data_IF_971019687605
#
_entry.id   IF_971019687605
#
_cell.length_a   1.000
_cell.length_b   1.000
_cell.length_c   1.000
_cell.angle_alpha   90.00
_cell.angle_beta   90.00
_cell.angle_gamma   90.00
#
_symmetry.space_group_name_H-M   'P 1'
#
loop_
_entity.id
_entity.type
_entity.pdbx_description
1 polymer ?
#
# COMPACT_ATOMS: atom_id res chain seq x y z
N UNK A 1 18.86 18.59 -3.23
CA UNK A 1 19.51 18.52 -2.22
C UNK A 1 19.72 17.53 -1.20
N UNK A 2 20.31 16.94 -1.96
CA UNK A 2 20.93 15.67 -1.35
C UNK A 2 22.70 15.94 -0.66
N UNK A 3 22.48 15.78 0.86
CA UNK A 3 23.80 16.57 1.57
C UNK A 3 24.96 15.63 1.61
N UNK A 4 25.11 14.57 1.43
CA UNK A 4 26.14 13.40 1.47
C UNK A 4 25.25 12.03 0.81
N UNK A 5 26.22 11.79 -0.15
CA UNK A 5 26.15 9.91 -0.22
C UNK A 5 26.93 9.05 -0.16
N UNK A 6 26.60 8.16 0.97
CA UNK A 6 27.90 7.32 1.27
C UNK A 6 26.87 6.04 0.89
N UNK A 7 28.28 5.33 0.09
CA UNK A 7 27.59 4.11 -0.53
C UNK A 7 28.66 3.07 0.08
N UNK A 8 28.18 2.47 1.01
CA UNK A 8 28.86 1.16 1.90
C UNK A 8 28.62 0.39 1.05
N UNK A 9 29.73 -0.45 0.50
CA UNK A 9 29.42 -2.05 0.06
C UNK A 9 30.00 -3.18 1.23
N UNK A 10 29.33 -3.36 1.90
CA UNK A 10 29.22 -4.71 3.07
C UNK A 10 29.35 -5.97 1.56
N UNK A 11 30.72 -6.74 1.69
CA UNK A 11 31.39 -8.04 1.58
C UNK A 11 31.36 -9.11 2.37
N UNK A 12 30.35 -9.75 2.74
CA UNK A 12 31.04 -11.24 3.92
C UNK A 12 30.04 -12.53 3.88
N UNK A 13 31.38 -13.29 4.36
CA UNK A 13 30.68 -14.75 3.62
C UNK A 13 29.59 -15.30 4.71
N UNK A 14 28.43 -16.05 3.95
CA UNK A 14 27.47 -16.88 4.66
C UNK A 14 27.21 -17.27 6.30
N UNK A 15 29.22 -17.87 7.32
CA UNK A 15 29.25 -18.34 8.41
C UNK A 15 28.86 -17.27 9.52
N UNK A 16 28.23 -16.17 9.17
CA UNK A 16 28.41 -15.08 10.32
C UNK A 16 27.34 -14.64 10.49
N UNK A 17 25.87 -14.63 10.36
CA UNK A 17 24.58 -14.01 10.38
C UNK A 17 24.49 -12.83 11.46
N UNK A 18 25.06 -13.55 12.58
CA UNK A 18 25.31 -12.52 13.82
C UNK A 18 25.93 -11.61 13.97
N UNK A 19 27.72 -11.84 13.29
CA UNK A 19 28.10 -10.66 13.07
C UNK A 19 27.88 -9.41 12.37
N UNK A 20 27.19 -10.04 11.07
CA UNK A 20 27.20 -9.34 10.01
C UNK A 20 25.88 -8.47 10.41
N UNK A 21 24.95 -8.68 10.97
CA UNK A 21 23.70 -8.21 11.45
C UNK A 21 24.35 -6.91 12.32
N UNK A 22 25.47 -7.23 13.64
CA UNK A 22 25.54 -5.99 14.53
C UNK A 22 26.39 -5.15 13.55
N UNK A 23 26.88 -5.26 12.31
CA UNK A 23 28.08 -5.00 11.91
C UNK A 23 27.03 -3.83 11.20
N UNK A 24 25.75 -4.72 10.52
CA UNK A 24 24.91 -3.32 9.61
C UNK A 24 24.28 -2.94 10.72
N UNK A 25 23.70 -3.12 11.68
CA UNK A 25 23.22 -2.17 12.86
C UNK A 25 23.98 -1.08 13.60
N UNK A 26 25.31 -1.52 14.01
CA UNK A 26 26.76 -0.46 14.10
C UNK A 26 26.67 0.67 12.83
N UNK A 27 26.41 0.28 11.35
CA UNK A 27 26.48 1.18 10.36
C UNK A 27 25.13 1.96 10.24
N UNK A 28 24.13 1.70 10.98
CA UNK A 28 23.04 2.16 10.89
C UNK A 28 22.95 3.33 11.56
N UNK A 29 23.79 3.14 13.28
CA UNK A 29 23.94 4.16 14.04
C UNK A 29 24.59 4.96 13.06
N UNK A 30 26.14 4.76 13.23
CA UNK A 30 27.04 5.35 12.34
C UNK A 30 26.38 6.59 11.30
N UNK A 31 25.38 6.34 10.68
CA UNK A 31 24.76 7.16 9.58
C UNK A 31 23.59 7.95 10.06
N UNK A 32 23.02 7.50 11.06
CA UNK A 32 21.72 8.57 11.32
C UNK A 32 22.25 9.88 12.07
N UNK A 33 21.32 10.54 11.15
CA UNK A 33 21.24 12.24 11.06
C UNK A 33 22.37 12.63 10.06
N UNK A 34 22.90 11.38 9.71
CA UNK A 34 24.09 12.34 8.41
C UNK A 34 24.16 11.96 7.14
N UNK A 35 23.09 11.52 6.94
CA UNK A 35 22.74 10.76 5.55
C UNK A 35 21.16 11.02 5.19
N UNK A 36 20.84 11.28 3.71
CA UNK A 36 19.15 11.36 3.27
C UNK A 36 18.65 9.86 2.82
N UNK A 37 19.79 9.38 2.59
CA UNK A 37 19.33 8.50 1.72
C UNK A 37 20.57 7.46 2.23
N UNK A 38 20.75 5.65 2.30
CA UNK A 38 21.85 4.65 1.95
C UNK A 38 21.66 3.55 1.09
N UNK A 39 22.28 3.79 -0.08
CA UNK A 39 22.46 2.42 -0.76
C UNK A 39 23.35 1.06 -0.33
N UNK A 40 22.21 0.54 -0.44
CA UNK A 40 22.76 -1.11 0.30
C UNK A 40 22.94 -2.08 -1.28
N UNK A 41 24.21 -2.55 -1.66
CA UNK A 41 24.44 -3.33 -2.41
C UNK A 41 24.43 -4.89 -2.05
N UNK A 42 23.74 -5.78 -2.60
CA UNK A 42 23.82 -7.24 -2.38
C UNK A 42 24.11 -7.94 -3.15
N UNK A 43 24.77 -9.19 -3.47
CA UNK A 43 25.24 -10.13 -4.58
C UNK A 43 23.67 -10.50 -5.14
N UNK A 44 22.81 -10.87 -4.69
CA UNK A 44 21.22 -11.05 -4.87
C UNK A 44 20.21 -10.48 -4.81
N UNK A 45 19.21 -10.43 -5.80
CA UNK A 45 17.91 -9.47 -5.84
C UNK A 45 17.52 -9.39 -4.84
N UNK A 46 17.10 -10.53 -3.57
CA UNK A 46 16.08 -11.43 -2.34
C UNK A 46 17.38 -11.72 -1.55
N UNK A 47 17.99 -11.24 -1.10
CA UNK A 47 19.47 -11.24 0.08
C UNK A 47 18.82 -11.44 1.52
N UNK A 48 18.77 -12.62 2.02
CA UNK A 48 18.28 -13.09 3.56
C UNK A 48 18.93 -11.45 4.42
N UNK A 49 19.34 -10.61 4.08
CA UNK A 49 19.60 -9.41 5.10
C UNK A 49 18.36 -8.16 4.61
N UNK A 50 17.74 -8.52 3.47
CA UNK A 50 16.88 -7.56 3.14
C UNK A 50 15.75 -7.14 4.13
N UNK A 51 15.23 -7.98 4.39
CA UNK A 51 14.00 -7.64 5.14
C UNK A 51 14.52 -6.86 6.43
N UNK A 52 16.30 -7.45 7.08
CA UNK A 52 16.51 -6.80 8.58
C UNK A 52 16.82 -5.43 7.91
N UNK A 53 17.66 -5.24 6.97
CA UNK A 53 18.31 -3.87 6.69
C UNK A 53 16.73 -2.76 6.29
N UNK A 54 15.67 -3.10 6.21
CA UNK A 54 14.42 -2.70 5.65
C UNK A 54 13.53 -2.87 7.57
N UNK A 55 14.07 -3.28 8.56
CA UNK A 55 13.48 -3.25 10.02
C UNK A 55 14.45 -2.16 10.66
N UNK A 56 15.93 -2.15 10.13
CA UNK A 56 16.71 -0.71 10.63
C UNK A 56 16.44 -0.12 9.79
N UNK A 57 15.94 0.66 9.12
CA UNK A 57 15.39 1.50 8.20
C UNK A 57 14.09 2.03 9.28
N UNK A 58 13.33 1.53 9.07
CA UNK A 58 12.34 1.57 10.16
C UNK A 58 12.36 2.28 11.79
N UNK A 59 14.12 1.38 12.27
CA UNK A 59 14.17 1.59 13.72
C UNK A 59 14.47 2.94 13.94
N UNK A 60 15.65 3.12 12.87
CA UNK A 60 16.24 4.08 12.82
C UNK A 60 16.22 5.36 11.95
N UNK A 61 15.29 5.56 10.95
CA UNK A 61 14.65 6.55 10.28
C UNK A 61 15.94 6.80 9.35
N UNK A 62 16.14 5.81 8.85
CA UNK A 62 17.57 6.33 7.49
C UNK A 62 16.71 5.93 6.58
N UNK A 63 16.75 6.64 5.57
CA UNK A 63 15.36 6.08 4.13
C UNK A 63 16.98 5.09 3.54
N UNK A 64 16.67 3.87 3.22
CA UNK A 64 17.47 2.92 1.82
C UNK A 64 16.87 3.17 0.70
N UNK A 65 17.74 2.62 -0.39
CA UNK A 65 17.74 1.98 -1.59
C UNK A 65 18.36 0.87 -1.74
N UNK A 66 18.05 -0.13 -1.24
CA UNK A 66 18.75 -2.06 -1.20
C UNK A 66 18.79 -2.22 -3.41
N UNK A 67 19.64 -2.38 -3.57
CA UNK A 67 19.96 -3.07 -5.58
C UNK A 67 20.82 -3.87 -5.17
N UNK A 68 20.42 -5.00 -6.40
CA UNK A 68 21.92 -6.22 -6.60
C UNK A 68 22.92 -5.82 -7.45
N UNK A 69 23.55 -6.11 -7.20
CA UNK A 69 25.42 -6.27 -8.16
C UNK A 69 24.97 -6.33 -9.85
N UNK A 70 23.66 -7.09 -10.08
CA UNK A 70 23.68 -7.06 -11.13
C UNK A 70 22.64 -5.93 -12.30
N UNK A 71 21.92 -5.28 -10.71
CA UNK A 71 21.28 -4.30 -11.11
C UNK A 71 22.22 -3.29 -11.30
N UNK A 72 23.47 -2.63 -10.53
CA UNK A 72 24.52 -1.81 -10.50
C UNK A 72 24.93 -2.11 -11.83
N UNK A 73 25.38 -3.04 -12.05
CA UNK A 73 26.12 -4.02 -13.41
C UNK A 73 25.62 -3.07 -14.47
N UNK A 74 24.01 -3.53 -14.39
CA UNK A 74 23.33 -2.68 -15.83
C UNK A 74 23.23 -1.24 -15.81
N UNK A 75 23.00 -0.49 -14.45
CA UNK A 75 22.96 1.00 -14.38
C UNK A 75 24.08 1.37 -14.77
N UNK A 76 25.71 0.74 -14.83
CA UNK A 76 26.75 1.30 -15.33
C UNK A 76 27.00 0.94 -16.77
N UNK A 77 26.22 0.36 -17.21
CA UNK A 77 25.69 0.01 -18.95
C UNK A 77 24.99 0.85 -19.44
N UNK A 78 24.70 1.49 -18.85
CA UNK A 78 23.43 2.65 -19.61
C UNK A 78 22.58 1.94 -20.00
N UNK A 79 21.89 0.58 -19.48
CA UNK A 79 20.48 0.29 -19.34
C UNK A 79 19.41 1.03 -18.88
N UNK A 80 18.76 2.19 -20.02
CA UNK A 80 18.30 2.96 -19.64
C UNK A 80 16.76 2.99 -19.11
N UNK A 81 15.95 1.90 -19.30
CA UNK A 81 15.09 1.26 -18.57
C UNK A 81 15.08 0.92 -16.78
N UNK A 82 16.38 0.54 -16.50
CA UNK A 82 16.90 -0.17 -14.99
C UNK A 82 17.16 0.94 -14.44
N UNK A 83 17.82 2.38 -14.95
CA UNK A 83 17.81 3.35 -14.66
C UNK A 83 17.17 4.09 -14.04
N UNK A 84 15.80 4.14 -15.39
CA UNK A 84 14.47 5.04 -14.68
C UNK A 84 13.66 4.20 -13.72
N UNK A 85 13.84 3.11 -13.70
CA UNK A 85 13.21 2.53 -12.16
C UNK A 85 13.50 2.42 -11.11
N UNK A 86 15.53 2.53 -11.29
CA UNK A 86 16.06 2.71 -9.83
C UNK A 86 15.60 4.62 -9.61
N UNK A 87 15.41 5.25 -10.70
CA UNK A 87 15.60 6.77 -10.39
C UNK A 87 13.91 7.00 -9.60
N UNK A 88 12.94 6.33 -10.50
CA UNK A 88 11.28 6.88 -9.90
C UNK A 88 11.47 6.15 -8.30
N UNK A 89 11.91 4.87 -8.10
CA UNK A 89 11.91 4.43 -6.60
C UNK A 89 12.64 5.91 -5.72
N UNK A 90 13.87 6.09 -6.10
CA UNK A 90 14.83 6.69 -5.14
C UNK A 90 13.98 8.07 -5.03
N UNK A 91 13.95 8.71 -6.56
CA UNK A 91 12.88 10.28 -6.04
C UNK A 91 11.54 9.91 -5.16
N UNK A 92 10.80 9.09 -5.05
CA UNK A 92 10.17 8.97 -3.93
C UNK A 92 10.26 9.03 -2.66
N UNK A 93 11.30 8.14 -2.64
CA UNK A 93 11.54 7.72 -0.54
C UNK A 93 12.49 9.06 -0.62
N UNK A 94 12.77 9.87 -1.13
CA UNK A 94 12.84 11.33 -0.89
C UNK A 94 12.05 12.07 -1.10
N UNK A 95 10.83 12.08 -0.88
CA UNK A 95 9.81 12.79 -0.88
C UNK A 95 9.32 13.24 -2.09
N UNK A 96 9.98 13.15 -3.13
CA UNK A 96 9.35 13.71 -4.75
C UNK A 96 8.08 12.74 -5.36
N UNK A 97 7.78 13.71 -6.11
CA UNK A 97 6.08 13.04 -6.84
C UNK A 97 6.81 12.78 -8.58
N UNK A 98 6.79 11.37 -8.86
CA UNK A 98 7.20 11.75 -10.47
C UNK A 98 6.31 11.91 -11.74
N UNK A 99 5.37 11.55 -11.51
CA UNK A 99 4.37 11.78 -12.14
C UNK A 99 3.13 12.39 -11.34
N UNK A 100 1.73 13.70 -11.93
CA UNK A 100 0.48 13.62 -11.69
C UNK A 100 -0.64 13.08 -12.31
N UNK A 101 -1.71 12.77 -12.05
CA UNK A 101 -2.53 12.05 -12.82
C UNK A 101 -3.50 13.39 -13.22
N UNK A 102 -3.82 13.27 -14.41
CA UNK A 102 -4.83 14.37 -15.04
C UNK A 102 -5.95 13.39 -15.98
N UNK A 103 -7.27 14.38 -15.62
CA UNK A 103 -8.33 13.79 -16.40
C UNK A 103 -7.84 14.11 -17.81
N UNK A 104 -8.28 12.78 -18.70
CA UNK A 104 -7.72 13.73 -20.17
C UNK A 104 -9.07 14.38 -20.70
N UNK A 105 -8.86 15.20 -21.94
CA UNK A 105 -9.55 16.15 -22.51
C UNK A 105 -10.80 15.42 -23.63
N UNK A 106 -10.63 14.15 -23.34
CA UNK A 106 -11.54 13.25 -24.06
C UNK A 106 -12.81 12.92 -23.23
N UNK A 107 -12.50 12.31 -22.02
CA UNK A 107 -13.18 12.23 -21.06
C UNK A 107 -14.33 13.86 -20.50
N UNK A 108 -13.83 14.87 -21.29
CA UNK A 108 -14.48 16.43 -20.96
C UNK A 108 -15.20 16.10 -22.05
N UNK A 109 -16.57 16.18 -22.22
CA UNK A 109 -17.66 16.61 -23.11
C UNK A 109 -17.39 18.24 -23.52
N UNK A 110 -17.80 18.62 -24.26
CA UNK A 110 -17.65 19.75 -24.95
C UNK A 110 -17.96 20.87 -24.13
N UNK A 111 -18.57 20.64 -23.32
CA UNK A 111 -18.70 21.93 -21.95
C UNK A 111 -18.01 22.09 -20.49
N UNK A 112 -17.08 21.25 -20.50
CA UNK A 112 -16.36 21.31 -19.12
C UNK A 112 -15.22 21.36 -19.23
N UNK A 113 -14.47 22.51 -18.59
CA UNK A 113 -13.19 22.80 -18.57
C UNK A 113 -12.05 21.94 -17.81
N UNK A 114 -10.79 21.39 -18.10
CA UNK A 114 -10.25 20.76 -17.58
C UNK A 114 -10.02 20.96 -15.72
N UNK A 115 -10.14 22.03 -15.27
CA UNK A 115 -10.25 22.73 -14.19
C UNK A 115 -11.45 21.71 -13.31
N UNK A 116 -12.91 22.34 -14.25
CA UNK A 116 -13.52 21.96 -12.90
C UNK A 116 -14.08 20.09 -13.15
N UNK A 117 -13.43 19.38 -14.21
CA UNK A 117 -13.47 18.00 -13.73
C UNK A 117 -11.89 17.58 -12.72
N UNK A 118 -11.06 18.27 -12.69
CA UNK A 118 -10.32 18.30 -11.50
C UNK A 118 -10.64 18.22 -10.18
N UNK A 119 -11.34 19.22 -10.18
CA UNK A 119 -12.47 20.00 -9.67
C UNK A 119 -13.05 19.11 -8.77
N UNK A 120 -13.73 17.96 -9.76
CA UNK A 120 -15.06 17.27 -9.30
C UNK A 120 -14.94 15.92 -8.94
N UNK A 121 -13.49 15.42 -9.76
CA UNK A 121 -12.95 13.93 -9.34
C UNK A 121 -11.84 13.90 -8.58
N UNK A 122 -11.08 15.21 -8.50
CA UNK A 122 -10.09 14.89 -7.48
C UNK A 122 -9.94 15.83 -6.40
N UNK A 123 -10.23 17.51 -6.38
CA UNK A 123 -10.30 18.48 -5.53
C UNK A 123 -11.82 18.29 -4.09
N UNK A 124 -10.81 18.47 -3.44
CA UNK A 124 -10.78 18.19 -1.62
C UNK A 124 -11.11 17.01 -1.39
N UNK A 125 -10.76 15.73 -2.06
CA UNK A 125 -10.80 14.22 -1.80
C UNK A 125 -9.68 13.82 -0.99
N UNK A 126 -9.85 12.94 -0.11
CA UNK A 126 -8.88 11.81 0.20
C UNK A 126 -9.13 10.54 -0.15
N UNK A 127 -8.37 10.33 -1.31
CA UNK A 127 -8.36 8.74 -1.11
C UNK A 127 -7.09 7.99 -0.14
N UNK A 128 -8.01 6.80 -0.08
CA UNK A 128 -7.95 5.90 1.35
C UNK A 128 -7.28 4.24 0.67
N UNK A 129 -6.30 3.63 0.68
CA UNK A 129 -6.29 2.27 0.74
C UNK A 129 -6.12 0.98 2.19
N UNK A 130 -6.92 0.48 1.94
CA UNK A 130 -7.06 -1.14 3.24
C UNK A 130 -6.39 -2.02 2.63
N UNK A 131 -5.40 -2.68 3.12
CA UNK A 131 -4.79 -3.98 2.58
C UNK A 131 -5.24 -5.21 4.07
N UNK A 132 -5.80 -6.12 4.14
CA UNK A 132 -5.44 -7.40 4.87
C UNK A 132 -4.76 -8.19 4.36
N UNK A 133 -3.00 -8.41 5.27
CA UNK A 133 -2.38 -9.66 5.48
C UNK A 133 -2.95 -10.51 6.46
N UNK A 134 -3.68 -11.71 5.93
CA UNK A 134 -4.14 -12.66 6.67
C UNK A 134 -2.40 -13.45 7.01
N UNK A 135 -2.38 -14.27 8.12
CA UNK A 135 -1.34 -15.28 8.47
C UNK A 135 -1.67 -16.20 7.13
N UNK A 136 -0.53 -16.64 6.86
CA UNK A 136 -1.31 -18.30 6.12
C UNK A 136 -2.12 -19.52 6.78
N UNK A 137 -2.51 -20.20 5.90
CA UNK A 137 -3.48 -21.39 6.26
C UNK A 137 -2.22 -22.49 7.15
N UNK A 138 -3.19 -22.62 8.85
CA UNK A 138 -2.65 -23.48 9.53
C UNK A 138 -2.41 -24.97 8.75
N UNK A 139 -1.30 -25.76 8.92
CA UNK A 139 -1.38 -27.10 8.70
C UNK A 139 -2.58 -27.84 9.18
N UNK A 140 -2.88 -28.72 8.72
CA UNK A 140 -3.80 -29.75 9.00
C UNK A 140 -3.31 -30.44 10.62
N UNK A 141 -2.01 -30.75 10.94
CA UNK A 141 -1.60 -30.78 11.86
C UNK A 141 -1.82 -30.07 13.23
N UNK A 142 -1.69 -28.80 13.17
CA UNK A 142 -1.97 -27.38 13.60
C UNK A 142 -2.85 -27.36 14.24
N UNK A 143 -4.14 -27.27 12.83
CA UNK A 143 -5.63 -27.16 13.23
C UNK A 143 -6.22 -28.59 14.38
N UNK A 144 -5.39 -29.66 14.06
CA UNK A 144 -5.87 -30.83 14.87
C UNK A 144 -5.61 -30.77 16.59
N UNK A 145 -4.41 -30.37 16.26
CA UNK A 145 -3.91 -30.18 17.66
C UNK A 145 -4.13 -28.89 18.32
N UNK A 146 -5.10 -28.22 17.97
CA UNK A 146 -5.38 -26.70 17.90
C UNK A 146 -4.80 -25.88 18.70
N UNK A 147 -3.70 -25.51 17.81
CA UNK A 147 -2.05 -24.70 17.77
C UNK A 147 -3.07 -23.32 17.83
N UNK A 148 -2.83 -22.53 18.68
CA UNK A 148 -2.98 -20.96 18.71
C UNK A 148 -2.36 -20.60 17.22
N UNK A 149 -3.13 -19.88 16.81
CA UNK A 149 -2.59 -18.98 15.89
C UNK A 149 -1.56 -17.42 16.06
N UNK A 150 -0.19 -17.89 16.16
CA UNK A 150 0.42 -16.86 16.17
C UNK A 150 0.64 -15.27 15.73
N UNK A 151 0.66 -15.44 14.88
CA UNK A 151 0.85 -14.18 13.57
C UNK A 151 -0.14 -13.76 13.56
N UNK A 152 -0.09 -12.34 13.87
CA UNK A 152 -0.81 -11.03 13.92
C UNK A 152 -1.34 -11.40 11.78
N UNK A 153 -2.70 -10.36 11.87
CA UNK A 153 -3.38 -9.62 10.78
C UNK A 153 -2.56 -8.44 10.58
N UNK A 154 -2.15 -8.41 9.43
CA UNK A 154 -1.59 -6.83 9.46
C UNK A 154 -2.27 -5.89 8.46
N UNK A 155 -2.80 -4.72 8.72
CA UNK A 155 -3.10 -3.80 8.11
C UNK A 155 -2.22 -3.08 7.28
N UNK A 156 -2.79 -2.45 6.03
CA UNK A 156 -1.64 -1.87 5.27
C UNK A 156 -2.92 -0.79 5.15
N UNK A 157 -2.60 0.86 5.41
CA UNK A 157 -3.14 1.48 5.09
C UNK A 157 -2.19 3.01 4.45
N UNK A 158 -2.99 3.14 3.51
CA UNK A 158 -2.05 4.10 2.40
C UNK A 158 -3.47 5.41 2.75
N UNK A 159 -2.93 6.85 2.30
CA UNK A 159 -4.02 7.87 1.82
C UNK A 159 -3.19 8.71 1.39
N UNK A 160 -4.30 9.62 0.70
CA UNK A 160 -3.44 10.98 -0.11
C UNK A 160 -3.15 12.02 1.02
N UNK A 161 -2.26 12.85 0.56
CA UNK A 161 -2.51 14.24 1.83
C UNK A 161 -2.02 15.26 0.88
N UNK A 162 -2.62 14.66 -0.70
CA UNK A 162 -3.35 16.45 -1.19
C UNK A 162 -3.18 16.27 -2.99
N UNK A 163 -2.59 15.68 -3.91
CA UNK A 163 -2.71 15.15 -4.86
C UNK A 163 -2.80 13.89 -4.95
N UNK A 164 -3.92 12.98 -5.65
CA UNK A 164 -4.28 11.65 -6.15
C UNK A 164 -3.02 10.71 -5.92
N UNK A 165 -1.94 10.90 -6.25
CA UNK A 165 -0.33 10.88 -6.64
C UNK A 165 0.38 11.04 -5.55
N UNK A 166 0.46 11.83 -4.70
CA UNK A 166 1.17 12.13 -3.56
C UNK A 166 0.37 10.99 -2.34
N UNK A 167 0.66 10.37 -2.10
CA UNK A 167 -0.05 9.05 -0.65
C UNK A 167 0.98 8.69 0.13
N UNK A 168 0.56 9.09 1.57
CA UNK A 168 1.60 8.13 2.73
C UNK A 168 0.67 7.28 3.20
N UNK A 169 1.27 6.74 4.44
CA UNK A 169 0.67 5.53 4.75
C UNK A 169 1.51 4.79 6.45
N UNK A 170 1.19 3.99 6.53
CA UNK A 170 1.29 3.13 8.27
C UNK A 170 1.17 1.74 7.56
N UNK A 171 1.55 1.03 8.49
CA UNK A 171 0.39 -0.65 9.23
C UNK A 171 0.61 -0.87 10.60
N UNK A 172 -0.52 -1.42 10.95
CA UNK A 172 -0.34 -2.09 12.21
C UNK A 172 -0.83 -3.47 12.29
N UNK A 173 -0.57 -4.01 13.22
CA UNK A 173 -1.05 -5.29 13.58
C UNK A 173 -2.60 -5.43 14.19
N UNK A 174 -2.96 -6.81 14.38
CA UNK A 174 -4.02 -6.74 15.02
C UNK A 174 -4.15 -8.81 15.25
N UNK A 175 -5.72 -8.68 15.84
CA UNK A 175 -5.57 -9.94 16.03
C UNK A 175 -5.36 -10.99 14.75
N UNK A 176 -4.84 -12.16 14.36
CA UNK A 176 -5.29 -13.17 13.50
C UNK A 176 -6.49 -13.28 13.17
N UNK A 177 -6.69 -13.62 11.70
CA UNK A 177 -7.81 -13.48 10.80
C UNK A 177 -8.43 -12.56 10.95
N UNK A 178 -9.13 -11.44 12.31
CA UNK A 178 -10.02 -10.71 11.72
C UNK A 178 -10.01 -9.97 10.92
N UNK A 179 -11.28 -9.96 10.28
CA UNK A 179 -11.24 -9.57 8.97
C UNK A 179 -11.74 -7.99 9.49
N UNK A 180 -12.91 -7.32 10.25
CA UNK A 180 -12.96 -5.86 10.61
C UNK A 180 -11.53 -5.40 11.42
N UNK A 181 -11.22 -4.49 10.56
CA UNK A 181 -9.88 -3.49 11.27
C UNK A 181 -10.49 -2.79 12.00
N UNK A 182 -9.26 -2.79 13.24
CA UNK A 182 -9.73 -2.37 14.25
C UNK A 182 -8.54 -1.02 14.16
N UNK A 183 -8.85 0.11 14.95
CA UNK A 183 -8.04 1.08 15.68
C UNK A 183 -8.13 2.11 14.38
N UNK A 184 -9.15 1.96 13.64
CA UNK A 184 -9.26 3.15 12.43
C UNK A 184 -9.42 5.01 12.97
N UNK A 185 -9.96 5.10 13.98
CA UNK A 185 -9.88 6.16 14.06
C UNK A 185 -8.62 6.82 15.20
N UNK A 186 -7.59 5.90 15.48
CA UNK A 186 -6.37 6.68 15.38
C UNK A 186 -5.67 7.36 13.88
N UNK A 187 -5.55 5.82 13.25
CA UNK A 187 -5.04 6.20 11.86
C UNK A 187 -5.70 7.30 11.01
N UNK A 188 -6.90 7.57 11.55
CA UNK A 188 -7.49 8.80 10.55
C UNK A 188 -7.02 10.02 10.83
N UNK A 189 -7.28 9.84 12.56
CA UNK A 189 -7.44 11.31 13.03
C UNK A 189 -5.63 11.85 12.54
N UNK A 190 -4.66 10.87 12.36
CA UNK A 190 -3.44 11.23 11.81
C UNK A 190 -3.31 11.74 10.20
N UNK A 191 -4.12 11.01 9.61
CA UNK A 191 -4.10 11.35 8.26
C UNK A 191 -5.14 12.51 7.76
N UNK A 192 -5.59 12.76 8.38
CA UNK A 192 -6.49 14.28 8.57
C UNK A 192 -5.78 15.16 9.10
N UNK A 193 -4.88 15.08 9.83
CA UNK A 193 -4.20 16.12 10.33
C UNK A 193 -3.10 16.25 9.43
N UNK A 194 -2.10 14.82 8.91
CA UNK A 194 -1.38 15.36 7.50
C UNK A 194 -2.24 15.97 6.75
N UNK A 195 -3.18 15.71 6.20
CA UNK A 195 -4.25 16.04 4.53
C UNK A 195 -4.50 17.84 5.11
N UNK A 196 -4.20 18.18 6.76
CA UNK A 196 -4.93 19.72 6.63
C UNK A 196 -3.42 20.32 6.79
N UNK A 197 -2.47 19.74 7.53
CA UNK A 197 -0.75 20.19 7.07
C UNK A 197 -0.45 20.54 5.68
N UNK A 198 -0.91 19.36 4.74
CA UNK A 198 -0.57 19.81 3.37
C UNK A 198 -1.52 21.06 2.47
N UNK A 199 -2.42 20.89 2.87
CA UNK A 199 -4.03 21.60 2.32
C UNK A 199 -4.42 22.91 2.96
N UNK A 200 -4.06 23.02 4.19
CA UNK A 200 -4.67 24.17 5.34
C UNK A 200 -6.03 24.23 5.18
N UNK A 201 -6.84 22.48 4.82
CA UNK A 201 -8.14 22.13 5.29
C UNK A 201 -8.51 20.48 5.18
N UNK A 202 -9.03 20.48 5.97
CA UNK A 202 -9.78 19.19 5.77
C UNK A 202 -10.25 18.73 4.82
N UNK A 203 -10.02 17.47 4.24
CA UNK A 203 -10.82 16.93 3.19
C UNK A 203 -12.84 16.68 3.24
N UNK A 204 -13.20 17.26 2.19
CA UNK A 204 -14.53 17.22 2.13
C UNK A 204 -14.98 15.81 1.93
N UNK A 205 -14.33 15.31 1.49
CA UNK A 205 -14.46 14.11 1.30
C UNK A 205 -13.59 12.88 1.03
N UNK A 206 -13.88 11.55 1.46
CA UNK A 206 -13.06 10.60 1.87
C UNK A 206 -13.73 9.06 1.00
N UNK A 207 -12.39 8.83 -0.28
CA UNK A 207 -12.89 7.91 -0.52
C UNK A 207 -11.67 6.35 -0.78
N UNK A 208 -12.47 5.46 -0.30
CA UNK A 208 -11.85 4.28 0.56
C UNK A 208 -12.05 3.14 -0.18
N UNK A 209 -10.99 3.19 -0.89
CA UNK A 209 -10.37 1.48 -1.22
C UNK A 209 -9.71 0.27 -0.23
N UNK A 210 -11.29 -0.70 0.49
CA UNK A 210 -10.95 -1.98 0.80
C UNK A 210 -10.94 -3.01 0.41
N UNK A 211 -9.55 -3.73 0.13
CA UNK A 211 -9.24 -4.59 0.06
C UNK A 211 -9.85 -5.93 0.79
N UNK A 212 -10.27 -6.97 -0.26
CA UNK A 212 -10.66 -7.54 0.85
C UNK A 212 -11.82 -8.02 2.04
N UNK A 213 -12.98 -8.06 1.37
CA UNK A 213 -14.19 -8.64 1.68
C UNK A 213 -15.45 -8.78 1.13
N UNK A 214 -15.68 -10.44 1.54
CA UNK A 214 -16.48 -11.15 0.99
C UNK A 214 -17.98 -10.64 0.97
N UNK A 215 -18.89 -10.41 0.31
CA UNK A 215 -20.84 -9.68 0.63
C UNK A 215 -20.84 -10.19 1.86
N UNK A 216 -20.82 -11.43 2.72
CA UNK A 216 -20.74 -11.42 4.04
C UNK A 216 -20.63 -10.48 4.82
N UNK A 217 -19.44 -9.73 4.74
CA UNK A 217 -18.57 -9.04 5.91
C UNK A 217 -19.19 -7.78 5.40
N UNK A 218 -20.01 -6.96 4.49
CA UNK A 218 -20.40 -5.74 4.01
C UNK A 218 -21.02 -5.25 5.23
N UNK A 219 -21.84 -5.12 6.06
CA UNK A 219 -22.09 -4.43 7.27
C UNK A 219 -21.08 -4.42 8.44
N UNK A 220 -19.78 -5.25 8.12
CA UNK A 220 -18.61 -4.48 9.17
C UNK A 220 -17.95 -3.58 8.15
N UNK A 221 -17.97 -3.60 6.98
CA UNK A 221 -17.22 -2.62 6.33
C UNK A 221 -18.29 -1.28 6.52
N UNK A 222 -19.67 -1.84 6.59
CA UNK A 222 -20.33 -0.36 6.94
C UNK A 222 -19.56 0.51 8.33
N UNK A 223 -19.49 -0.62 9.38
CA UNK A 223 -19.10 -0.18 10.83
C UNK A 223 -17.35 0.20 10.74
N UNK A 224 -16.80 -0.22 9.92
CA UNK A 224 -15.44 0.53 9.74
C UNK A 224 -15.59 1.84 9.35
N UNK A 225 -16.63 2.32 8.37
CA UNK A 225 -16.71 4.28 8.19
C UNK A 225 -17.53 4.25 9.08
N UNK A 226 -18.14 4.04 9.86
CA UNK A 226 -18.78 4.74 11.29
C UNK A 226 -17.30 5.05 11.93
N UNK A 227 -16.28 4.24 12.13
CA UNK A 227 -14.99 4.52 12.95
C UNK A 227 -14.59 5.78 12.05
N UNK A 228 -14.56 6.06 11.13
CA UNK A 228 -13.96 7.09 10.48
C UNK A 228 -14.61 8.03 10.34
N UNK A 229 -15.88 8.17 10.43
CA UNK A 229 -17.00 9.43 10.92
C UNK A 229 -16.71 10.06 12.53
N UNK A 230 -16.67 8.82 13.21
CA UNK A 230 -16.29 9.12 14.64
C UNK A 230 -14.93 9.72 14.69
N UNK A 231 -14.15 9.29 14.09
CA UNK A 231 -12.72 9.89 13.46
C UNK A 231 -12.64 11.53 13.44
N UNK A 232 -13.89 12.24 12.34
CA UNK A 232 -13.34 12.99 11.58
C UNK A 232 -14.61 14.52 12.46
N UNK A 233 -15.38 13.37 13.32
CA UNK A 233 -16.02 14.48 14.42
C UNK A 233 -14.70 15.03 15.87
N UNK A 234 -13.89 13.78 15.63
CA UNK A 234 -12.75 14.47 16.44
C UNK A 234 -11.88 15.58 16.18
N UNK A 235 -11.98 15.91 14.93
CA UNK A 235 -11.19 17.04 14.21
C UNK A 235 -11.68 18.29 14.02
N UNK A 236 -13.24 18.54 15.18
CA UNK A 236 -13.50 19.96 15.37
C UNK A 236 -12.85 20.79 15.38
N UNK A 237 -11.89 20.82 16.45
CA UNK A 237 -10.90 21.89 16.92
C UNK A 237 -9.80 22.67 15.47
N UNK A 238 -9.77 21.41 14.84
CA UNK A 238 -9.26 21.58 13.32
C UNK A 238 -9.59 22.64 12.26
N UNK A 239 -11.11 22.49 12.37
CA UNK A 239 -12.56 22.75 11.77
C UNK A 239 -12.88 23.75 12.25
N UNK A 240 -12.37 24.89 12.69
CA UNK A 240 -12.60 26.17 13.19
C UNK A 240 -13.77 26.04 14.59
N UNK A 241 -13.64 24.84 15.17
CA UNK A 241 -14.58 24.54 15.97
C UNK A 241 -16.07 23.99 15.79
N UNK A 242 -16.41 23.95 14.49
CA UNK A 242 -16.76 22.83 13.35
C UNK A 242 -17.11 21.95 13.53
N UNK A 243 -18.44 20.94 14.03
CA UNK A 243 -18.40 19.86 12.99
C UNK A 243 -17.69 19.76 11.76
N UNK A 244 -17.18 18.65 11.94
CA UNK A 244 -16.45 17.56 10.68
C UNK A 244 -16.83 16.72 9.72
N UNK A 245 -17.85 16.92 9.07
CA UNK A 245 -18.11 15.77 8.62
C UNK A 245 -18.03 15.38 7.04
N UNK A 246 -17.39 15.43 6.57
CA UNK A 246 -16.96 14.41 5.43
C UNK A 246 -17.92 13.58 4.32
N UNK A 247 -17.62 13.50 3.28
CA UNK A 247 -18.70 12.75 2.32
C UNK A 247 -17.87 11.37 2.53
N UNK A 248 -18.49 10.23 2.80
CA UNK A 248 -17.20 8.96 2.49
C UNK A 248 -18.24 7.93 1.64
N UNK A 249 -17.35 7.41 1.39
CA UNK A 249 -17.40 6.49 -0.60
C UNK A 249 -16.46 5.11 -0.18
N UNK A 250 -16.92 3.85 0.33
CA UNK A 250 -16.30 3.00 0.42
C UNK A 250 -16.27 1.80 -0.85
N UNK A 251 -15.18 1.88 -1.45
CA UNK A 251 -15.48 1.31 -2.55
C UNK A 251 -15.11 -0.93 -2.57
N UNK A 252 -15.25 -1.59 -2.01
CA UNK A 252 -14.72 -2.93 -1.45
C UNK A 252 -13.83 -3.27 -3.01
N UNK A 253 -12.77 -3.50 -2.95
CA UNK A 253 -12.09 -4.13 -4.55
C UNK A 253 -11.31 -5.83 -4.03
N UNK A 254 -11.57 -6.36 -5.21
CA UNK A 254 -11.61 -8.19 -4.67
C UNK A 254 -10.77 -8.64 -5.93
N UNK A 255 -9.75 -8.96 -5.21
CA UNK A 255 -8.34 -9.06 -6.25
C UNK A 255 -8.39 -10.55 -6.55
N UNK A 256 -9.10 -11.37 -5.79
CA UNK A 256 -8.72 -12.72 -5.79
C UNK A 256 -9.88 -13.17 -6.73
N UNK A 257 -10.66 -12.52 -7.67
CA UNK A 257 -11.48 -13.39 -8.41
C UNK A 257 -11.60 -14.23 -9.52
N UNK A 258 -12.40 -14.69 -10.12
CA UNK A 258 -12.05 -15.99 -11.21
C UNK A 258 -12.77 -14.67 -12.32
N UNK A 259 -12.90 -14.20 -12.19
CA UNK A 259 -13.32 -13.19 -13.68
C UNK A 259 -12.29 -13.19 -14.59
N UNK A 260 -12.54 -13.18 -16.04
CA UNK A 260 -11.16 -13.32 -17.33
C UNK A 260 -11.97 -12.61 -18.40
N UNK A 261 -12.02 -11.22 -18.94
CA UNK A 261 -12.42 -10.34 -19.86
C UNK A 261 -10.71 -11.22 -21.14
N UNK A 262 -11.84 -11.79 -22.45
CA UNK A 262 -10.94 -12.02 -23.25
C UNK A 262 -11.66 -10.63 -24.51
N UNK A 263 -11.10 -10.48 -25.60
CA UNK A 263 -11.05 -9.78 -26.53
C UNK A 263 -12.10 -10.79 -27.10
N UNK A 264 -13.06 -10.30 -28.00
CA UNK A 264 -14.14 -11.21 -28.84
C UNK A 264 -13.50 -11.56 -30.14
N UNK A 265 -12.80 -10.71 -30.56
CA UNK A 265 -11.90 -11.22 -31.73
C UNK A 265 -10.99 -12.32 -31.72
N UNK A 266 -10.60 -12.55 -30.63
CA UNK A 266 -9.39 -13.55 -30.25
C UNK A 266 -10.52 -15.11 -29.91
N UNK A 267 -11.78 -15.10 -29.89
CA UNK A 267 -12.19 -16.11 -29.80
C UNK A 267 -12.27 -16.71 -31.17
N UNK A 268 -12.39 -15.94 -32.31
CA UNK A 268 -12.40 -16.59 -33.71
C UNK A 268 -11.36 -16.60 -34.69
N UNK A 269 -9.91 -16.63 -33.72
CA UNK A 269 -8.46 -16.44 -34.08
C UNK A 269 -7.88 -17.64 -33.32
N UNK A 270 -7.29 -19.04 -33.27
CA UNK A 270 -6.48 -19.71 -32.85
C UNK A 270 -4.89 -19.65 -32.71
N UNK A 271 -4.78 -18.21 -32.91
CA UNK A 271 -3.13 -17.89 -33.01
C UNK A 271 -2.58 -18.41 -31.83
N UNK A 272 -1.98 -19.17 -31.81
CA UNK A 272 -0.83 -19.30 -30.75
C UNK A 272 0.26 -18.40 -30.19
N UNK A 273 0.55 -17.28 -31.09
CA UNK A 273 2.03 -17.12 -30.96
C UNK A 273 1.75 -15.33 -30.46
N UNK A 274 0.21 -15.32 -30.22
CA UNK A 274 -0.16 -14.01 -29.78
C UNK A 274 0.71 -13.27 -28.48
N UNK A 275 1.20 -12.21 -28.47
CA UNK A 275 1.77 -11.78 -27.30
C UNK A 275 0.38 -11.29 -26.32
N UNK A 276 0.94 -10.94 -25.21
CA UNK A 276 0.22 -10.72 -23.81
C UNK A 276 -0.40 -9.61 -24.10
N UNK A 277 -0.13 -8.55 -25.26
CA UNK A 277 -0.72 -7.04 -25.46
C UNK A 277 -1.90 -7.45 -26.39
N UNK A 278 -1.90 -8.17 -27.22
CA UNK A 278 -2.86 -8.69 -28.21
C UNK A 278 -3.79 -9.80 -27.88
N UNK A 279 -3.24 -10.91 -26.19
CA UNK A 279 -3.82 -11.63 -25.80
C UNK A 279 -5.10 -11.27 -24.91
N UNK A 280 -5.31 -9.83 -24.95
CA UNK A 280 -5.95 -9.01 -23.37
C UNK A 280 -6.03 -8.01 -23.75
N UNK A 281 -7.74 -7.48 -23.46
CA UNK A 281 -8.67 -6.02 -23.01
C UNK A 281 -7.60 -5.39 -23.09
N UNK A 282 -8.01 -4.48 -23.82
CA UNK A 282 -7.15 -2.83 -23.59
C UNK A 282 -7.44 -2.76 -21.97
N UNK A 283 -6.55 -1.80 -21.44
CA UNK A 283 -6.60 -1.13 -20.21
C UNK A 283 -7.09 -0.06 -20.40
N UNK A 284 -7.94 -0.39 -19.03
CA UNK A 284 -9.64 0.54 -18.45
C UNK A 284 -10.68 0.04 -19.32
N UNK A 285 -10.75 -1.64 -19.98
CA UNK A 285 -12.12 -1.96 -19.61
C UNK A 285 -12.92 -2.64 -18.55
N UNK A 286 -13.75 -2.24 -18.94
CA UNK A 286 -14.92 -2.38 -17.91
C UNK A 286 -16.31 -2.53 -17.80
N UNK A 287 -16.90 -3.73 -16.87
CA UNK A 287 -18.13 -4.36 -16.94
C UNK A 287 -18.91 -3.68 -16.17
N UNK A 288 -20.01 -3.02 -16.56
CA UNK A 288 -20.91 -2.87 -15.14
C UNK A 288 -21.92 -3.25 -15.51
N UNK A 289 -22.67 -4.22 -16.29
CA UNK A 289 -23.92 -4.81 -16.84
C UNK A 289 -23.87 -6.35 -16.87
N UNK A 290 -24.78 -6.92 -16.85
CA UNK A 290 -25.37 -8.22 -16.78
C UNK A 290 -24.16 -9.36 -16.09
N UNK A 291 -23.23 -8.98 -15.56
CA UNK A 291 -22.23 -9.94 -15.28
C UNK A 291 -22.34 -9.76 -13.32
N UNK A 292 -22.17 -8.57 -13.16
CA UNK A 292 -22.27 -8.07 -11.92
C UNK A 292 -23.55 -7.79 -11.04
N UNK A 293 -23.45 -7.31 -9.97
CA UNK A 293 -24.46 -7.67 -8.55
C UNK A 293 -25.20 -6.92 -8.86
N UNK A 294 -27.17 -7.32 -8.94
CA UNK A 294 -27.87 -6.74 -9.43
C UNK A 294 -28.04 -5.75 -8.48
N UNK A 295 -27.56 -5.83 -6.95
CA UNK A 295 -27.97 -5.59 -5.78
C UNK A 295 -27.02 -4.32 -5.66
N UNK A 296 -25.90 -4.12 -5.95
CA UNK A 296 -24.91 -3.55 -5.59
C UNK A 296 -24.62 -2.94 -6.72
N UNK A 297 -23.63 -1.42 -6.44
CA UNK A 297 -23.15 -0.66 -7.59
C UNK A 297 -21.98 -1.35 -7.60
N UNK A 298 -21.55 -1.94 -8.81
CA UNK A 298 -20.71 -2.90 -9.38
C UNK A 298 -20.25 -2.79 -10.55
N UNK A 299 -18.91 -2.80 -11.08
CA UNK A 299 -18.22 -2.46 -11.21
C UNK A 299 -16.94 -3.91 -12.08
N UNK A 300 -16.80 -4.51 -12.65
CA UNK A 300 -15.57 -5.37 -12.85
C UNK A 300 -14.67 -4.43 -14.11
N UNK A 301 -13.07 -4.10 -13.59
CA UNK A 301 -12.38 -3.59 -14.30
C UNK A 301 -11.20 -3.63 -14.64
N UNK A 302 -10.33 -4.32 -15.89
CA UNK A 302 -9.07 -4.75 -16.20
C UNK A 302 -8.53 -3.60 -16.75
N UNK A 303 -7.58 -2.73 -15.45
CA UNK A 303 -7.12 -1.65 -15.58
C UNK A 303 -5.52 -1.61 -16.04
N UNK A 304 -4.73 -2.93 -15.43
CA UNK A 304 -3.42 -3.23 -16.13
C UNK A 304 -3.37 -3.39 -17.12
N UNK A 305 -1.65 -3.38 -17.91
CA UNK A 305 -1.42 -3.36 -18.66
C UNK A 305 -0.69 -4.96 -18.85
N UNK A 306 -1.32 -6.07 -19.12
CA UNK A 306 -0.56 -7.16 -19.03
C UNK A 306 0.78 -7.52 -19.83
N UNK A 307 2.26 -7.63 -19.56
CA UNK A 307 3.31 -7.97 -19.94
C UNK A 307 3.17 -9.54 -20.12
N UNK A 308 2.89 -10.12 -19.54
CA UNK A 308 3.18 -11.95 -19.28
C UNK A 308 1.14 -12.27 -18.77
N UNK A 309 0.80 -13.39 -19.19
CA UNK A 309 -0.67 -14.48 -19.06
C UNK A 309 -1.68 -13.72 -19.38
N UNK A 310 -2.69 -13.89 -18.71
CA UNK A 310 -4.30 -13.44 -18.45
C UNK A 310 -4.46 -12.55 -17.62
N UNK A 311 -4.80 -11.32 -17.81
CA UNK A 311 -4.85 -10.19 -16.95
C UNK A 311 -6.19 -10.76 -16.02
N UNK A 312 -6.34 -10.39 -14.78
CA UNK A 312 -6.88 -10.76 -13.91
C UNK A 312 -7.62 -9.30 -13.32
N UNK A 313 -9.37 -8.93 -14.12
CA UNK A 313 -9.43 -8.06 -13.58
C UNK A 313 -9.93 -8.55 -12.55
N UNK A 314 -10.24 -6.82 -11.46
CA UNK A 314 -10.51 -6.48 -10.35
C UNK A 314 -12.46 -6.23 -10.27
N UNK A 315 -13.10 -6.71 -9.30
CA UNK A 315 -14.26 -7.03 -9.05
C UNK A 315 -14.35 -5.39 -7.48
N UNK A 316 -15.12 -3.96 -8.05
CA UNK A 316 -15.25 -3.37 -7.42
C UNK A 316 -16.82 -3.15 -6.70
N UNK A 317 -17.01 -3.35 -5.47
CA UNK A 317 -18.32 -2.94 -5.13
C UNK A 317 -18.84 -1.78 -4.38
N UNK A 318 -19.08 -0.69 -4.29
CA UNK A 318 -19.69 0.03 -3.50
C UNK A 318 -20.57 -0.03 -2.54
N UNK A 319 -20.23 -0.40 -1.13
CA UNK A 319 -21.12 -0.83 0.00
C UNK A 319 -21.52 0.53 0.48
N UNK A 320 -20.65 1.61 1.05
CA UNK A 320 -20.82 2.37 1.80
C UNK A 320 -20.98 4.24 0.69
N UNK A 321 -21.76 4.55 1.12
CA UNK A 321 -22.23 5.62 0.25
C UNK A 321 -23.04 6.96 0.73
N UNK A 322 -22.15 8.12 0.89
CA UNK A 322 -22.85 9.40 1.40
C UNK A 322 -23.42 9.77 0.40
N UNK A 323 -24.37 10.86 0.88
CA UNK A 323 -25.51 11.67 0.15
C UNK A 323 -24.88 12.75 -0.26
N UNK A 324 -24.69 13.08 -1.73
CA UNK A 324 -25.10 12.66 -2.98
C UNK A 324 -24.22 11.20 -3.61
N UNK A 325 -24.83 10.21 -3.80
CA UNK A 325 -24.51 9.27 -4.27
C UNK A 325 -23.51 8.97 -5.77
N UNK A 326 -23.01 8.52 -6.25
CA UNK A 326 -22.10 9.07 -7.53
C UNK A 326 -22.54 7.71 -8.34
N UNK A 327 -22.33 7.96 -9.81
CA UNK A 327 -22.84 7.28 -10.82
C UNK A 327 -22.19 5.96 -11.12
N UNK A 328 -22.49 4.76 -11.52
CA UNK A 328 -21.34 3.89 -11.67
C UNK A 328 -19.78 4.54 -12.37
N UNK A 329 -20.20 5.04 -13.29
CA UNK A 329 -19.26 5.56 -14.22
C UNK A 329 -18.10 6.52 -14.07
N UNK A 330 -18.70 7.55 -12.97
CA UNK A 330 -17.69 8.16 -12.20
C UNK A 330 -16.61 7.08 -11.19
N UNK A 331 -17.22 6.25 -10.89
CA UNK A 331 -16.41 5.17 -10.14
C UNK A 331 -15.32 4.33 -10.51
N UNK A 332 -15.89 3.88 -11.48
CA UNK A 332 -14.71 3.43 -12.67
C UNK A 332 -13.57 4.63 -13.19
N UNK A 333 -14.17 5.50 -13.47
CA UNK A 333 -13.18 6.81 -14.05
C UNK A 333 -12.10 7.37 -12.86
N UNK A 334 -12.75 7.58 -11.88
CA UNK A 334 -11.53 7.96 -10.72
C UNK A 334 -10.94 6.47 -10.33
N UNK A 335 -11.47 5.16 -9.88
CA UNK A 335 -10.61 3.69 -9.94
C UNK A 335 -9.20 3.87 -11.37
N UNK A 336 -9.67 4.20 -12.66
CA UNK A 336 -9.27 3.52 -13.41
C UNK A 336 -7.84 5.00 -13.24
N UNK A 337 -8.16 6.20 -13.22
CA UNK A 337 -7.54 7.19 -12.75
C UNK A 337 -6.36 7.13 -12.07
N UNK A 338 -7.06 6.55 -10.96
CA UNK A 338 -5.91 6.13 -9.33
C UNK A 338 -5.00 4.86 -9.94
N UNK A 339 -4.92 4.05 -11.03
CA UNK A 339 -4.76 2.69 -11.32
C UNK A 339 -3.45 3.31 -12.03
N UNK A 340 -3.29 4.26 -12.78
CA UNK A 340 -1.97 5.45 -13.16
C UNK A 340 -1.22 6.41 -12.10
N UNK A 341 -1.35 6.22 -10.91
CA UNK A 341 -1.01 7.23 -10.11
C UNK A 341 0.21 6.44 -9.62
N UNK A 342 0.51 5.16 -9.71
CA UNK A 342 1.27 4.95 -9.31
C UNK A 342 2.82 5.05 -9.38
N UNK A 343 3.86 6.18 -8.67
CA UNK A 343 5.07 6.57 -8.74
C UNK A 343 6.68 5.62 -9.21
N UNK A 344 6.09 4.53 -8.94
CA UNK A 344 7.45 3.63 -9.02
C UNK A 344 6.94 3.00 -10.64
N UNK A 345 6.42 3.33 -11.36
CA UNK A 345 6.18 2.58 -13.03
C UNK A 345 5.41 3.74 -13.70
N UNK A 346 5.62 4.08 -15.09
CA UNK A 346 4.38 4.98 -16.03
C UNK A 346 3.35 3.85 -16.49
N UNK A 347 3.34 2.68 -16.13
CA UNK A 347 2.18 1.84 -16.59
C UNK A 347 1.36 1.59 -15.58
N UNK A 348 -0.16 1.66 -16.20
CA UNK A 348 -1.29 1.55 -15.06
C UNK A 348 -0.75 -0.34 -14.36
N UNK A 349 -1.83 -0.23 -12.94
CA UNK A 349 -1.22 -0.80 -11.94
C UNK A 349 -2.64 -1.45 -11.90
N UNK A 350 -3.08 -3.29 -11.69
CA UNK A 350 -3.88 -3.67 -11.63
C UNK A 350 -4.72 -3.44 -10.39
N UNK A 351 -4.31 -2.48 -9.68
CA UNK A 351 -5.46 -1.58 -8.41
C UNK A 351 -5.09 -0.15 -8.16
N UNK A 352 -5.97 0.60 -7.70
CA UNK A 352 -5.46 2.04 -7.77
C UNK A 352 -4.55 2.10 -6.87
N UNK A 353 -2.87 3.46 -7.26
CA UNK A 353 -1.92 3.18 -6.55
C UNK A 353 -2.33 3.74 -5.18
N UNK A 354 -3.20 4.32 -4.68
CA UNK A 354 -3.43 4.22 -3.22
C UNK A 354 -3.26 2.54 -2.56
N UNK A 355 -4.11 1.56 -3.52
CA UNK A 355 -4.64 0.12 -2.92
C UNK A 355 -3.46 -0.33 -3.07
N UNK A 356 -2.84 -0.08 -4.01
CA UNK A 356 -1.23 -1.06 -3.94
C UNK A 356 -0.02 -0.26 -3.38
N UNK A 357 -0.10 0.95 -2.63
CA UNK A 357 0.48 1.18 -1.32
C UNK A 357 0.18 0.62 -0.33
N UNK A 358 -0.99 0.69 0.00
CA UNK A 358 -1.17 -0.19 1.61
C UNK A 358 -1.14 -1.70 1.19
N UNK A 359 -0.93 -2.20 0.17
CA UNK A 359 -0.75 -3.62 -0.32
C UNK A 359 1.14 -3.79 -0.03
N UNK A 360 1.67 -3.02 -0.05
CA UNK A 360 3.25 -2.66 0.17
C UNK A 360 3.54 -2.43 1.71
N UNK A 361 3.04 -1.82 1.77
CA UNK A 361 2.96 -1.36 3.53
C UNK A 361 2.22 -2.60 4.57
N UNK A 362 1.32 -3.19 4.22
CA UNK A 362 0.92 -4.77 4.44
C UNK A 362 2.68 -5.53 4.38
N UNK A 363 2.84 -5.86 3.42
CA UNK A 363 3.56 -6.76 3.25
C UNK A 363 5.26 -6.04 4.05
N UNK A 364 5.37 -5.19 4.02
CA UNK A 364 6.29 -4.48 5.12
C UNK A 364 6.20 -4.70 6.49
N UNK A 365 4.82 -4.62 7.19
CA UNK A 365 4.45 -5.00 8.24
C UNK A 365 5.01 -6.63 8.84
N UNK A 366 4.12 -7.16 7.37
CA UNK A 366 4.59 -8.78 7.77
C UNK A 366 6.16 -9.01 7.16
N UNK A 367 7.09 -8.45 6.81
CA UNK A 367 8.19 -9.11 6.72
C UNK A 367 8.96 -7.94 8.15
N UNK A 368 8.76 -6.99 8.52
CA UNK A 368 8.74 -6.61 10.17
C UNK A 368 8.80 -7.25 11.36
N UNK A 369 7.66 -8.00 11.14
CA UNK A 369 7.21 -9.21 12.01
C UNK A 369 7.71 -10.38 12.12
N UNK A 370 8.46 -10.94 10.95
CA UNK A 370 8.69 -11.91 10.27
C UNK A 370 10.88 -11.90 11.31
N UNK A 371 10.95 -10.77 10.72
CA UNK A 371 12.34 -10.39 11.09
C UNK A 371 12.46 -10.31 12.43
N UNK A 372 11.99 -9.50 13.34
CA UNK A 372 11.46 -9.92 14.49
C UNK A 372 11.38 -10.70 15.31
N UNK A 373 10.72 -11.44 14.89
CA UNK A 373 10.77 -13.48 15.42
C UNK A 373 11.41 -14.06 14.84
N UNK A 374 12.22 -13.65 13.97
CA UNK A 374 13.56 -14.52 13.72
C UNK A 374 14.83 -13.99 14.89
N UNK A 375 15.19 -12.63 15.06
CA UNK A 375 16.29 -11.75 15.73
C UNK A 375 15.71 -12.86 17.32
N UNK A 376 14.69 -12.82 17.60
CA UNK A 376 14.20 -13.27 19.21
C UNK A 376 14.94 -14.73 19.59
N UNK A 377 14.63 -15.71 17.88
CA UNK A 377 15.15 -16.76 17.87
C UNK A 377 16.70 -16.87 18.15
N UNK A 378 17.18 -16.27 17.96
CA UNK A 378 18.41 -15.91 17.51
C UNK A 378 19.69 -15.46 18.96
N UNK A 379 18.48 -14.50 19.89
CA UNK A 379 18.99 -14.20 20.63
C UNK A 379 18.90 -14.49 21.97
N UNK A 380 18.39 -15.91 22.11
CA UNK A 380 18.38 -16.88 23.56
C UNK A 380 19.45 -16.89 24.25
N UNK A 381 20.59 -16.17 23.77
CA UNK A 381 22.05 -16.88 24.47
C UNK A 381 22.57 -15.00 24.79
N UNK A 382 22.18 -14.00 24.67
CA UNK A 382 22.38 -12.76 25.87
C UNK A 382 21.68 -11.50 25.45
N UNK A 383 21.66 -11.33 27.00
CA UNK A 383 20.62 -9.79 27.57
C UNK A 383 19.31 -8.82 26.45
N UNK A 384 18.78 -8.89 27.03
CA UNK A 384 17.40 -8.18 26.76
C UNK A 384 17.16 -7.58 25.09
N UNK A 385 16.32 -8.19 24.54
CA UNK A 385 15.32 -8.11 23.42
C UNK A 385 13.71 -7.72 23.64
N UNK A 386 13.26 -6.82 22.98
CA UNK A 386 11.85 -6.45 22.57
C UNK A 386 11.16 -7.91 22.42
N UNK A 387 10.47 -8.49 23.23
CA UNK A 387 9.71 -9.46 23.16
C UNK A 387 8.52 -9.36 22.47
N UNK A 388 8.13 -10.14 21.25
CA UNK A 388 6.79 -10.14 20.35
C UNK A 388 6.18 -11.07 21.70
N UNK A 389 6.10 -10.96 22.73
CA UNK A 389 5.09 -11.99 23.76
C UNK A 389 4.30 -11.01 24.96
N UNK A 390 3.11 -10.90 25.01
CA UNK A 390 2.82 -10.20 26.07
C UNK A 390 3.74 -9.76 26.93
N UNK A 391 3.65 -8.46 27.80
CA UNK A 391 4.71 -8.32 28.99
C UNK A 391 3.84 -7.59 30.02
N UNK A 392 4.34 -8.21 31.47
CA UNK A 392 2.75 -8.03 32.82
C UNK A 392 1.37 -8.63 32.18
N UNK A 393 0.71 -7.62 32.84
CA UNK A 393 -0.85 -7.76 32.91
C UNK A 393 -1.10 -7.02 31.60
N UNK A 394 -0.37 -7.15 30.54
CA UNK A 394 -0.95 -5.94 29.11
C UNK A 394 -1.86 -7.11 28.57
N UNK A 395 -3.06 -6.58 28.03
CA UNK A 395 -3.97 -6.79 27.79
C UNK A 395 -3.16 -6.73 26.17
N UNK A 396 -4.18 -7.93 24.98
CA UNK A 396 -4.46 -8.23 24.17
C UNK A 396 -4.23 -7.16 23.30
N UNK A 397 -5.26 -6.15 23.09
CA UNK A 397 -5.22 -4.65 22.83
C UNK A 397 -4.08 -3.79 22.68
N UNK A 398 -3.58 -3.50 23.90
CA UNK A 398 -2.57 -2.82 24.57
C UNK A 398 -1.25 -3.67 23.97
N UNK A 399 -0.90 -5.06 23.60
CA UNK A 399 0.00 -5.38 22.80
C UNK A 399 0.03 -5.52 21.62
N UNK A 400 -1.04 -5.20 20.68
CA UNK A 400 -0.92 -4.91 19.13
C UNK A 400 -0.83 -3.86 18.99
N UNK A 401 -1.54 -2.81 19.99
CA UNK A 401 -1.08 -1.13 19.86
C UNK A 401 0.97 -0.74 19.80
N UNK A 402 0.97 -1.16 20.84
CA UNK A 402 2.95 -1.44 21.67
C UNK A 402 3.36 -1.66 20.08
N UNK A 403 3.27 -3.34 19.86
CA UNK A 403 4.29 -4.03 18.69
C UNK A 403 4.17 -2.97 17.41
N UNK A 404 2.76 -2.84 17.31
CA UNK A 404 2.60 -2.05 16.15
C UNK A 404 3.58 -0.57 15.85
N UNK A 405 3.85 0.11 17.14
CA UNK A 405 4.52 1.44 17.43
C UNK A 405 5.82 0.94 17.29
N UNK A 406 6.01 0.12 17.49
CA UNK A 406 7.21 -0.36 17.83
C UNK A 406 8.01 -0.87 16.25
N UNK A 407 7.30 -1.52 15.62
CA UNK A 407 7.59 -2.08 14.29
C UNK A 407 7.29 -0.93 13.08
N UNK A 408 6.68 -0.07 13.50
CA UNK A 408 6.05 0.99 12.42
C UNK A 408 7.08 1.83 12.27
N UNK A 409 7.03 2.07 10.58
CA UNK A 409 8.59 3.42 10.45
C UNK A 409 7.72 4.90 10.98
N UNK A 410 8.61 5.94 10.82
CA UNK A 410 8.35 6.84 11.06
C UNK A 410 9.06 8.00 9.74
N UNK A 411 9.41 7.37 8.76
CA UNK A 411 10.08 8.01 7.84
C UNK A 411 8.79 8.44 6.64
N UNK A 412 9.44 9.71 6.69
CA UNK A 412 7.95 10.64 5.25
C UNK A 412 7.39 9.74 4.45
N UNK A 413 6.83 10.51 3.32
CA UNK A 413 6.16 10.26 2.49
C UNK A 413 6.74 8.79 0.86
N UNK A 414 5.49 8.13 0.95
CA UNK A 414 6.07 6.86 0.02
C UNK A 414 7.27 5.83 0.31
N UNK A 415 7.47 5.58 1.41
CA UNK A 415 8.76 5.18 1.85
C UNK A 415 8.48 3.68 1.63
N UNK A 416 7.41 3.25 1.31
CA UNK A 416 7.12 1.77 1.49
C UNK A 416 7.29 1.43 -0.29
N UNK A 417 7.54 2.32 -1.31
CA UNK A 417 7.96 2.22 -2.84
C UNK A 417 9.01 1.29 -2.62
#
# INVERSE_FOLDING_TARGET
MIRHLISTMLWLPRHLYSELNSGIEEHFRSIVGKVSLAIFVTKIKKDPIHDFIKLLEAKHGVVTQHVCTATVMACCQNRARIIENVLLKMNVKCGGINHVVLPTAVALGNRTSQRDMDGRIFGGKMFVGFELSHPAAQSLYSRQNKQALKEPTVIGFAYSTGLPTDYTGRWWYQKPRLSKIQYIRNYFGTAFTDYFNQNKSLPTEIVVYRSGASEGEFCQVEEEANEIRAAAESMRDMNNGKNYRPRITVIVAQTKSNYRIIPASLARERDHNLKASQANVPSGTCVDADIVSPRFKEFIMASQQPNIGTSRPVRYTIVVEDGPGRSVSEAEHITHFLCHGHQQSVLPTRVPAILYAAENLAKRGRSAWMTKLNADFNEKASMSPLRVSLTGDESEAEFYIRISRELMNSLPNHYFA
#
